data_IF_942252435552
#
_entry.id   IF_942252435552
#
_cell.length_a   1.000
_cell.length_b   1.000
_cell.length_c   1.000
_cell.angle_alpha   90.00
_cell.angle_beta   90.00
_cell.angle_gamma   90.00
#
_symmetry.space_group_name_H-M   'P 1'
#
loop_
_entity.id
_entity.type
_entity.pdbx_description
1 polymer ?
#
# COMPACT_ATOMS: atom_id res chain seq x y z
N UNK A 1 -1.61 -2.58 5.53
CA UNK A 1 -0.04 -2.62 5.86
C UNK A 1 0.38 -1.21 6.33
N UNK A 2 1.40 -1.37 7.43
CA UNK A 2 2.30 -0.84 8.44
C UNK A 2 2.14 0.72 7.80
N UNK A 3 2.83 0.55 6.76
CA UNK A 3 2.65 1.96 6.05
C UNK A 3 1.87 2.76 5.63
N UNK A 4 0.46 2.35 5.57
CA UNK A 4 -0.81 3.04 5.15
C UNK A 4 -1.24 3.49 6.84
N UNK A 5 -1.51 2.85 7.65
CA UNK A 5 -1.15 2.96 9.46
C UNK A 5 -0.64 4.82 9.50
N UNK A 6 0.63 4.69 9.02
CA UNK A 6 0.82 6.07 9.19
C UNK A 6 0.56 6.93 8.43
N UNK A 7 -0.15 7.50 7.27
CA UNK A 7 -0.63 8.00 6.59
C UNK A 7 -1.90 8.81 7.46
N UNK A 8 -2.76 7.18 7.45
CA UNK A 8 -3.98 7.22 8.16
C UNK A 8 -3.82 8.51 9.54
N UNK A 9 -2.86 8.31 10.47
CA UNK A 9 -2.91 8.52 11.23
C UNK A 9 -2.43 10.21 11.75
N UNK A 10 -1.07 10.44 10.32
CA UNK A 10 -1.02 11.63 10.31
C UNK A 10 -1.92 12.86 9.37
N UNK A 11 -2.67 11.86 9.12
CA UNK A 11 -4.03 12.94 8.13
C UNK A 11 -5.31 13.05 9.09
N UNK A 12 -5.12 12.01 9.76
CA UNK A 12 -6.48 11.50 10.62
C UNK A 12 -6.58 11.88 11.84
N UNK A 13 -5.30 12.40 12.37
CA UNK A 13 -4.88 12.42 14.03
C UNK A 13 -5.89 11.49 15.07
N UNK A 14 -6.23 12.52 16.30
CA UNK A 14 -7.11 12.17 16.76
C UNK A 14 -8.79 11.62 16.97
N UNK A 15 -8.65 12.17 15.28
CA UNK A 15 -10.19 12.29 14.53
C UNK A 15 -10.66 10.61 14.08
N UNK A 16 -9.77 9.94 14.07
CA UNK A 16 -9.68 8.34 13.15
C UNK A 16 -9.04 7.45 14.25
N UNK A 17 -9.69 6.60 14.82
CA UNK A 17 -9.75 5.42 14.73
C UNK A 17 -9.09 4.25 13.97
N UNK A 18 -7.22 4.19 13.79
CA UNK A 18 -6.83 3.43 12.96
C UNK A 18 -6.52 1.86 13.35
N UNK A 19 -6.65 0.53 12.43
CA UNK A 19 -6.60 -0.45 13.01
C UNK A 19 -5.24 -1.04 11.83
N UNK A 20 -4.70 -1.70 12.26
CA UNK A 20 -4.17 -2.33 10.92
C UNK A 20 -3.82 -3.89 10.93
N UNK A 21 -4.44 -4.52 9.60
CA UNK A 21 -5.00 -5.65 9.62
C UNK A 21 -3.50 -6.41 9.53
N UNK A 22 -2.92 -6.27 8.91
CA UNK A 22 -1.57 -7.34 8.73
C UNK A 22 -0.45 -6.28 9.76
N UNK A 23 -0.16 -6.82 10.59
CA UNK A 23 0.54 -6.63 11.58
C UNK A 23 2.54 -6.72 11.18
N UNK A 24 3.06 -5.41 11.69
CA UNK A 24 4.57 -5.37 11.42
C UNK A 24 5.57 -6.33 12.21
N UNK A 25 6.11 -7.37 10.99
CA UNK A 25 7.12 -8.86 10.86
C UNK A 25 6.06 -9.32 10.55
N UNK A 26 4.89 -9.77 9.68
CA UNK A 26 4.57 -10.80 8.96
C UNK A 26 4.28 -10.34 7.69
N UNK A 27 4.84 -11.33 7.06
CA UNK A 27 4.77 -11.27 5.61
C UNK A 27 3.29 -11.22 4.71
N UNK A 28 3.27 -9.70 3.66
CA UNK A 28 1.93 -9.36 3.48
C UNK A 28 1.54 -10.82 2.43
N UNK A 29 2.61 -11.81 1.78
CA UNK A 29 2.72 -12.88 0.67
C UNK A 29 1.74 -13.70 0.92
N UNK A 30 1.65 -14.34 2.47
CA UNK A 30 1.36 -15.30 2.51
C UNK A 30 0.15 -15.05 4.07
N UNK A 31 -0.11 -13.69 4.18
CA UNK A 31 -0.85 -13.39 4.96
C UNK A 31 -2.52 -13.66 4.90
N UNK A 32 -2.95 -14.40 5.63
CA UNK A 32 -4.53 -15.06 5.55
C UNK A 32 -4.70 -14.01 6.96
N UNK A 33 -6.31 -13.23 6.71
CA UNK A 33 -6.77 -12.35 7.82
C UNK A 33 -7.37 -13.31 8.83
N UNK A 34 -7.34 -13.49 9.79
CA UNK A 34 -7.85 -13.93 10.58
C UNK A 34 -9.17 -13.24 11.32
N UNK A 35 -9.85 -14.34 12.76
CA UNK A 35 -11.09 -13.50 12.85
C UNK A 35 -11.13 -12.45 13.45
N UNK A 36 -10.16 -11.99 14.32
CA UNK A 36 -9.88 -10.66 14.72
C UNK A 36 -9.46 -9.81 13.52
N UNK A 37 -9.34 -9.89 12.89
CA UNK A 37 -9.29 -8.85 11.24
C UNK A 37 -10.20 -9.09 10.51
N UNK A 38 -10.95 -9.91 10.84
CA UNK A 38 -12.65 -10.20 10.13
C UNK A 38 -13.69 -8.72 11.04
N UNK A 39 -13.35 -9.08 12.52
CA UNK A 39 -13.83 -8.66 13.12
C UNK A 39 -13.89 -6.73 13.13
N UNK A 40 -12.78 -6.83 13.05
CA UNK A 40 -11.91 -5.48 13.22
C UNK A 40 -12.66 -4.50 11.49
N UNK A 41 -12.35 -5.26 10.57
CA UNK A 41 -12.85 -4.92 9.30
C UNK A 41 -14.55 -4.78 9.47
N UNK A 42 -15.05 -5.61 9.72
CA UNK A 42 -16.84 -5.70 9.90
C UNK A 42 -17.17 -3.99 10.71
N UNK A 43 -16.37 -3.87 11.39
CA UNK A 43 -16.47 -2.64 12.59
C UNK A 43 -16.23 -1.21 11.79
N UNK A 44 -15.82 -1.08 10.93
CA UNK A 44 -14.76 -0.13 10.43
C UNK A 44 -15.59 0.88 9.17
N UNK A 45 -15.64 2.03 9.09
CA UNK A 45 -16.20 2.67 8.13
C UNK A 45 -15.01 2.88 7.06
N UNK A 46 -14.21 2.87 6.72
CA UNK A 46 -13.45 2.56 5.46
C UNK A 46 -12.01 1.66 6.12
N UNK A 47 -11.85 1.16 4.38
CA UNK A 47 -10.33 -0.09 4.33
C UNK A 47 -9.76 0.51 3.33
N UNK A 48 -8.73 1.56 3.70
CA UNK A 48 -7.48 1.63 2.76
C UNK A 48 -6.42 0.52 2.43
N UNK A 49 -6.61 0.63 1.30
CA UNK A 49 -5.62 -0.92 0.49
C UNK A 49 -5.25 -0.36 -0.69
N UNK A 50 -3.67 -1.05 -0.78
CA UNK A 50 -3.14 -0.49 -2.14
C UNK A 50 -3.71 -1.77 -2.87
N UNK A 51 -4.14 -2.51 -2.85
CA UNK A 51 -4.85 -3.21 -4.27
C UNK A 51 -4.31 -4.40 -4.39
N UNK A 52 -2.86 -4.30 -4.29
CA UNK A 52 -1.61 -4.78 -4.76
C UNK A 52 -1.29 -6.19 -4.54
N UNK A 53 -1.79 -6.24 -3.39
CA UNK A 53 -1.54 -7.64 -2.25
C UNK A 53 -2.53 -8.52 -2.46
N UNK A 54 -2.42 -10.51 -2.74
CA UNK A 54 -3.06 -10.68 -2.76
C UNK A 54 -4.71 -11.26 -1.44
N UNK A 55 -4.04 -10.64 -0.71
CA UNK A 55 -5.38 -10.51 1.06
C UNK A 55 -5.76 -9.20 0.92
N UNK A 56 -5.74 -8.34 0.34
CA UNK A 56 -6.55 -7.44 0.00
C UNK A 56 -7.46 -7.40 -0.90
N UNK A 57 -7.39 -8.11 -2.27
CA UNK A 57 -7.88 -8.56 -3.10
C UNK A 57 -8.86 -9.58 -2.75
N UNK A 58 -8.92 -10.50 -2.09
CA UNK A 58 -9.22 -11.62 -1.15
C UNK A 58 -10.58 -10.13 -0.31
N UNK A 59 -9.86 -9.66 0.47
CA UNK A 59 -11.18 -8.83 0.72
C UNK A 59 -11.78 -7.91 0.57
N UNK A 60 -11.71 -7.52 -0.42
CA UNK A 60 -12.55 -6.83 -1.47
C UNK A 60 -13.50 -7.41 -2.06
N UNK A 61 -13.34 -8.80 -2.87
CA UNK A 61 -14.63 -9.74 -2.94
C UNK A 61 -15.36 -10.21 -1.50
N UNK A 62 -14.39 -10.57 -0.32
CA UNK A 62 -15.29 -11.22 0.30
C UNK A 62 -16.46 -9.83 0.97
N UNK A 63 -15.67 -8.65 0.67
CA UNK A 63 -16.61 -7.70 1.57
C UNK A 63 -17.76 -7.20 0.45
N UNK A 64 -17.82 -7.12 -0.64
CA UNK A 64 -18.60 -6.54 -1.33
C UNK A 64 -19.40 -7.71 -1.00
N UNK A 65 -19.74 -8.99 -0.99
CA UNK A 65 -21.27 -10.22 -0.40
C UNK A 65 -21.93 -9.98 0.67
N UNK A 66 -21.67 -8.98 1.43
CA UNK A 66 -22.08 -8.67 2.57
C UNK A 66 -22.29 -6.92 2.89
N UNK A 67 -23.81 -6.73 2.72
CA UNK A 67 -24.37 -5.47 2.56
C UNK A 67 -23.74 -4.49 3.88
N UNK A 68 -23.37 -4.61 4.56
CA UNK A 68 -22.51 -3.80 5.37
C UNK A 68 -21.04 -4.08 5.38
N UNK A 69 -20.39 -4.19 4.41
CA UNK A 69 -18.85 -3.88 4.45
C UNK A 69 -18.18 -2.53 4.25
N UNK A 70 -17.01 -2.06 4.91
CA UNK A 70 -16.61 -0.87 4.66
C UNK A 70 -16.53 -0.21 3.22
N UNK A 71 -16.07 0.79 3.41
CA UNK A 71 -15.99 2.04 1.89
C UNK A 71 -14.80 1.14 1.80
N UNK A 72 -13.97 0.59 0.59
CA UNK A 72 -12.57 0.18 0.13
C UNK A 72 -11.96 1.30 -0.98
N UNK A 73 -11.08 1.96 -0.38
CA UNK A 73 -10.16 3.04 -1.35
C UNK A 73 -8.95 2.58 -1.40
N UNK A 74 -8.67 2.74 -2.61
CA UNK A 74 -7.53 2.15 -3.32
C UNK A 74 -6.91 3.24 -2.83
N UNK A 75 -5.50 3.65 -2.68
CA UNK A 75 -4.57 4.04 -2.10
C UNK A 75 -3.75 4.48 -2.91
N UNK A 76 -3.28 3.62 -4.54
CA UNK A 76 -2.14 3.70 -5.23
C UNK A 76 -3.27 4.04 -6.79
N UNK A 77 -4.30 4.77 -6.31
CA UNK A 77 -4.81 5.58 -7.50
C UNK A 77 -4.06 6.73 -8.13
N UNK A 78 -3.52 6.43 -9.10
CA UNK A 78 -2.84 7.46 -9.72
C UNK A 78 -1.52 7.27 -10.11
N UNK A 79 -0.68 6.00 -9.36
CA UNK A 79 0.88 5.46 -9.04
C UNK A 79 1.30 5.14 -10.66
N UNK A 80 1.78 5.63 -11.05
CA UNK A 80 2.43 5.09 -12.03
C UNK A 80 3.53 2.95 -11.55
N UNK A 81 2.68 2.42 -11.85
CA UNK A 81 3.04 1.10 -11.04
C UNK A 81 4.15 0.47 -11.71
N UNK A 82 5.21 0.01 -11.17
CA UNK A 82 6.47 -1.20 -11.58
C UNK A 82 6.20 -2.07 -11.75
N UNK A 83 6.41 -3.26 -13.28
CA UNK A 83 5.88 -4.37 -13.10
C UNK A 83 6.98 -5.07 -13.46
N UNK A 84 7.21 -6.58 -12.35
CA UNK A 84 8.07 -7.26 -12.96
C UNK A 84 7.24 -8.91 -12.92
N UNK A 85 8.32 -9.46 -13.84
CA UNK A 85 7.68 -10.98 -13.95
C UNK A 85 8.68 -11.89 -12.74
N UNK A 86 8.16 -12.70 -12.05
CA UNK A 86 8.32 -13.52 -11.58
C UNK A 86 8.78 -14.54 -11.94
N UNK A 87 10.21 -14.62 -12.38
CA UNK A 87 10.88 -15.78 -12.48
C UNK A 87 10.87 -16.75 -11.56
N UNK A 88 9.71 -17.59 -11.09
CA UNK A 88 10.09 -19.07 -10.55
C UNK A 88 11.35 -19.56 -10.95
N UNK A 89 12.29 -19.62 -10.61
CA UNK A 89 13.36 -20.37 -10.66
C UNK A 89 13.16 -21.42 -9.73
N UNK A 90 12.11 -22.63 -10.19
CA UNK A 90 11.99 -24.01 -10.19
C UNK A 90 13.16 -24.14 -10.26
N UNK A 91 14.35 -24.70 -9.49
CA UNK A 91 15.49 -25.62 -9.40
C UNK A 91 14.83 -27.35 -9.11
N UNK A 92 14.29 -27.86 -10.20
CA UNK A 92 13.94 -29.59 -10.24
C UNK A 92 13.35 -29.55 -11.37
N UNK A 93 14.33 -30.84 -11.93
CA UNK A 93 14.34 -31.63 -13.52
C UNK A 93 12.58 -32.33 -12.97
N UNK A 94 12.08 -31.69 -14.15
CA UNK A 94 11.62 -32.53 -15.14
C UNK A 94 10.87 -32.69 -15.87
N UNK A 95 11.21 -32.46 -17.37
CA UNK A 95 10.33 -32.75 -18.42
C UNK A 95 9.21 -33.41 -18.65
N UNK A 96 8.34 -32.39 -18.91
CA UNK A 96 6.88 -32.83 -19.57
C UNK A 96 6.56 -31.42 -20.17
N UNK A 97 6.45 -31.82 -21.53
CA UNK A 97 6.17 -31.27 -22.80
C UNK A 97 4.52 -30.89 -22.77
N UNK A 98 3.92 -30.02 -22.45
CA UNK A 98 2.55 -29.89 -22.81
C UNK A 98 2.48 -27.95 -23.33
N UNK A 99 2.29 -27.28 -23.94
CA UNK A 99 2.67 -26.46 -24.96
C UNK A 99 1.01 -25.57 -23.89
N UNK A 100 0.91 -24.69 -22.82
CA UNK A 100 0.14 -24.60 -22.17
C UNK A 100 0.48 -23.24 -22.21
N UNK A 101 -0.20 -22.54 -22.48
CA UNK A 101 0.02 -20.89 -23.00
C UNK A 101 -0.23 -20.15 -21.14
N UNK A 102 1.64 -20.34 -21.22
CA UNK A 102 1.79 -19.33 -19.77
C UNK A 102 1.69 -18.24 -20.04
N UNK A 103 0.80 -17.36 -19.77
CA UNK A 103 0.80 -15.81 -19.34
C UNK A 103 1.55 -15.15 -18.13
N UNK A 104 2.71 -14.87 -17.96
CA UNK A 104 3.38 -14.71 -17.41
C UNK A 104 2.71 -13.47 -16.59
N UNK A 105 1.86 -13.66 -15.96
CA UNK A 105 1.06 -12.70 -14.76
C UNK A 105 2.27 -11.74 -14.52
N UNK A 106 2.05 -10.42 -15.17
CA UNK A 106 3.25 -9.48 -14.98
C UNK A 106 2.14 -8.92 -12.92
N UNK A 107 3.22 -8.87 -12.54
CA UNK A 107 3.02 -9.00 -11.25
C UNK A 107 3.66 -7.18 -10.95
N UNK A 108 2.56 -6.27 -10.37
CA UNK A 108 2.84 -4.79 -10.09
C UNK A 108 3.54 -5.06 -8.26
N UNK A 109 4.65 -4.03 -8.32
CA UNK A 109 5.01 -3.93 -7.09
C UNK A 109 4.69 -3.29 -5.97
N UNK A 110 4.09 -3.83 -5.04
CA UNK A 110 3.11 -3.49 -3.79
C UNK A 110 4.25 -2.41 -3.10
N UNK A 111 5.51 -2.19 -3.08
CA UNK A 111 6.15 -1.22 -2.26
C UNK A 111 6.23 0.06 -2.73
N UNK A 112 5.01 0.54 -3.08
CA UNK A 112 4.58 1.68 -3.99
C UNK A 112 5.19 3.12 -2.42
N UNK A 113 4.91 2.74 -1.56
CA UNK A 113 5.54 3.70 -0.56
C UNK A 113 6.48 3.64 -0.25
N UNK A 114 7.69 3.23 -0.79
CA UNK A 114 9.32 3.70 -0.65
C UNK A 114 9.58 4.45 -1.62
N UNK A 115 8.75 5.25 -2.68
CA UNK A 115 8.99 6.68 -3.15
C UNK A 115 8.02 7.78 -2.51
N UNK A 116 9.06 8.35 -2.10
CA UNK A 116 8.28 10.51 -1.71
C UNK A 116 7.45 10.44 -2.60
N UNK A 117 7.70 10.47 -4.15
CA UNK A 117 6.45 10.66 -4.86
C UNK A 117 4.86 10.06 -4.79
N UNK A 118 5.10 8.89 -4.85
CA UNK A 118 4.39 7.97 -4.34
C UNK A 118 3.73 8.74 -2.93
N UNK A 119 4.27 8.39 -2.24
CA UNK A 119 3.66 8.86 -0.60
C UNK A 119 3.19 10.21 -0.87
N UNK A 120 3.31 11.07 -2.06
CA UNK A 120 2.18 12.26 -1.84
C UNK A 120 0.97 11.81 -2.50
N UNK A 121 1.33 10.79 -3.72
CA UNK A 121 -0.19 10.61 -4.14
C UNK A 121 -0.93 9.71 -3.22
N UNK A 122 -0.11 8.76 -2.41
CA UNK A 122 -0.90 7.97 -0.99
C UNK A 122 -1.46 9.21 -0.57
N UNK A 123 -1.03 10.15 0.56
CA UNK A 123 -1.47 10.90 1.36
C UNK A 123 -2.59 11.60 0.52
N UNK A 124 -2.59 11.94 -0.98
CA UNK A 124 -3.77 12.60 -1.61
C UNK A 124 -4.97 11.69 -1.54
N UNK A 125 -4.95 10.74 -1.72
CA UNK A 125 -5.61 9.53 -1.65
C UNK A 125 -6.60 9.43 -0.29
N UNK A 126 -5.73 9.40 0.60
CA UNK A 126 -6.12 8.97 2.19
C UNK A 126 -6.93 10.61 2.39
N UNK A 127 -6.18 11.67 2.14
CA UNK A 127 -6.90 12.66 2.64
C UNK A 127 -9.04 12.83 2.17
N UNK A 128 -8.48 12.91 0.55
CA UNK A 128 -9.84 12.84 -0.14
C UNK A 128 -11.06 11.32 0.24
N UNK A 129 -10.54 10.27 0.76
CA UNK A 129 -10.91 9.56 1.69
C UNK A 129 -11.77 9.84 3.06
N UNK A 130 -11.32 10.30 3.90
CA UNK A 130 -11.78 11.09 4.78
C UNK A 130 -11.92 12.33 4.83
N UNK A 131 -11.92 12.91 3.72
CA UNK A 131 -13.02 14.44 3.35
C UNK A 131 -14.71 14.08 3.09
N UNK A 132 -13.81 12.65 2.20
CA UNK A 132 -15.66 12.08 1.58
C UNK A 132 -16.47 11.54 3.10
N UNK A 133 -15.84 10.61 3.62
CA UNK A 133 -16.31 10.02 4.99
C UNK A 133 -16.65 11.31 5.71
N UNK A 134 -16.39 12.08 6.48
CA UNK A 134 -16.82 12.99 7.33
C UNK A 134 -16.05 14.60 6.77
N UNK A 135 -17.08 15.10 5.66
CA UNK A 135 -16.84 16.44 5.39
C UNK A 135 -17.05 17.37 6.73
N UNK A 136 -17.37 17.22 7.77
CA UNK A 136 -16.96 18.08 8.53
C UNK A 136 -15.84 18.79 9.31
N UNK A 137 -14.86 17.72 8.96
CA UNK A 137 -13.68 17.68 9.47
C UNK A 137 -13.02 17.98 8.28
N UNK A 138 -13.15 18.44 7.10
CA UNK A 138 -12.07 18.47 5.80
C UNK A 138 -11.28 19.39 6.28
N UNK A 139 -11.24 20.54 7.24
CA UNK A 139 -10.64 21.66 7.18
C UNK A 139 -9.16 21.09 8.24
N UNK A 140 -9.89 20.49 9.13
CA UNK A 140 -8.46 19.48 9.93
C UNK A 140 -7.61 18.45 9.52
N UNK A 141 -8.46 17.65 8.60
CA UNK A 141 -7.85 16.40 7.33
C UNK A 141 -6.85 17.78 6.82
N UNK A 142 -7.43 18.39 6.20
CA UNK A 142 -6.77 19.54 5.13
C UNK A 142 -5.41 20.08 5.82
N UNK A 143 -5.22 20.90 7.05
CA UNK A 143 -4.21 21.26 8.02
C UNK A 143 -2.96 19.75 8.01
N UNK A 144 -3.53 18.85 8.54
CA UNK A 144 -2.85 17.69 8.89
C UNK A 144 -2.22 17.29 7.74
N UNK A 145 -3.32 17.25 6.62
CA UNK A 145 -2.31 17.00 4.81
C UNK A 145 -0.98 18.02 4.65
N UNK A 146 -1.48 19.36 4.77
CA UNK A 146 -0.68 20.04 4.34
C UNK A 146 0.98 19.86 5.46
N UNK A 147 0.18 19.80 6.83
CA UNK A 147 2.06 19.66 7.35
C UNK A 147 2.98 18.23 6.92
N UNK A 148 1.88 16.79 7.09
CA UNK A 148 2.45 16.17 5.47
C UNK A 148 3.26 16.51 4.60
N UNK A 149 2.89 16.59 3.75
CA UNK A 149 3.61 17.24 2.62
C UNK A 149 4.63 17.61 2.86
N UNK A 150 5.03 19.07 3.25
CA UNK A 150 6.05 19.65 4.10
C UNK A 150 6.70 19.23 4.60
N UNK A 151 6.78 18.08 5.52
CA UNK A 151 8.08 16.51 5.80
C UNK A 151 8.29 15.73 4.76
N UNK A 152 7.36 15.30 3.81
CA UNK A 152 7.73 14.35 2.98
C UNK A 152 8.97 15.51 1.84
N UNK A 153 8.88 16.59 1.45
CA UNK A 153 8.82 17.54 0.98
C UNK A 153 10.32 17.73 1.43
N UNK A 154 10.61 17.76 2.70
CA UNK A 154 12.22 18.04 3.13
C UNK A 154 12.87 16.81 3.83
N UNK A 155 11.70 15.69 3.74
CA UNK A 155 13.05 14.38 3.61
C UNK A 155 13.58 14.27 2.26
N UNK A 156 12.87 14.37 1.03
CA UNK A 156 13.04 14.23 -0.81
C UNK A 156 14.68 15.09 -0.26
N UNK A 157 14.31 16.17 -0.24
CA UNK A 157 15.55 17.18 -0.12
C UNK A 157 16.70 16.83 0.58
N UNK A 158 16.41 16.05 1.89
CA UNK A 158 17.55 15.72 2.63
C UNK A 158 18.19 14.63 1.79
N UNK A 159 17.38 13.64 1.37
CA UNK A 159 17.61 12.27 0.93
C UNK A 159 18.33 12.50 -0.61
N UNK A 160 18.19 13.93 -1.34
CA UNK A 160 18.88 14.08 -2.82
C UNK A 160 20.30 14.97 -2.09
N UNK A 161 20.10 15.06 -1.25
CA UNK A 161 21.33 15.84 -1.15
C UNK A 161 22.71 14.54 -0.05
N UNK A 162 22.02 14.11 0.32
CA UNK A 162 22.86 12.69 0.45
C UNK A 162 23.27 11.63 -1.05
N UNK A 163 22.23 11.20 -1.20
CA UNK A 163 22.56 10.65 -2.49
C UNK A 163 23.33 10.96 -3.31
N UNK A 164 23.51 12.10 -3.78
CA UNK A 164 23.93 13.01 -4.88
C UNK A 164 25.23 12.37 -5.00
N UNK A 165 25.98 12.00 -3.80
CA UNK A 165 27.22 11.61 -4.54
C UNK A 165 27.51 10.29 -4.44
N UNK A 166 26.47 9.48 -4.50
CA UNK A 166 26.65 8.04 -4.91
C UNK A 166 25.46 7.71 -5.99
N UNK A 167 25.31 8.99 -6.61
CA UNK A 167 24.84 8.72 -8.52
C UNK A 167 25.32 8.41 -9.18
N UNK A 168 24.40 6.66 -9.85
CA UNK A 168 25.01 6.18 -10.79
C UNK A 168 25.76 4.94 -10.32
N UNK A 169 26.09 4.68 -8.69
CA UNK A 169 26.59 3.64 -7.98
C UNK A 169 25.61 2.61 -8.00
N UNK A 170 26.08 1.29 -8.44
CA UNK A 170 25.01 0.02 -8.48
C UNK A 170 25.24 -0.43 -6.74
N UNK A 171 24.06 -1.17 -6.34
CA UNK A 171 23.90 -1.95 -4.96
C UNK A 171 23.09 -3.12 -5.30
N UNK A 172 23.23 -4.02 -4.50
CA UNK A 172 22.76 -5.21 -4.24
C UNK A 172 21.63 -4.94 -3.13
N UNK A 173 20.68 -5.83 -3.26
CA UNK A 173 19.34 -5.71 -2.08
C UNK A 173 18.72 -6.92 -2.43
N UNK A 174 18.72 -7.54 -1.18
CA UNK A 174 17.88 -8.96 -1.02
C UNK A 174 17.18 -8.90 -1.86
N UNK A 175 15.74 -8.29 -1.06
CA UNK A 175 14.17 -7.91 -1.48
C UNK A 175 14.25 -6.82 -2.22
N UNK A 176 13.51 -6.57 -3.74
CA UNK A 176 13.26 -5.75 -4.22
C UNK A 176 12.18 -4.47 -3.73
N UNK A 177 12.47 -4.03 -2.85
CA UNK A 177 11.25 -3.12 -1.81
C UNK A 177 11.44 -1.93 -2.07
N UNK A 178 12.76 -1.01 -2.85
CA UNK A 178 12.95 0.13 -3.41
C UNK A 178 12.56 0.25 -4.61
N UNK A 179 11.28 0.65 -5.54
CA UNK A 179 11.31 0.44 -6.88
C UNK A 179 10.20 1.56 -7.05
#
# INVERSE_FOLDING_TARGET
>A
VPPLEYFARAIGGDSVAVTTLLKSGSDPETFEPGVGAMKALGGSDLLLSTGLMPFEQSLAQKSSSRGEAPRIVSVSDGIDLIHGTHGHEHAGEHRHSDASDEREELYADPHIWSSVGNARIIAENVLRAFCHADTARTPYYTANYRTLIVHLDSLEGAWMGRLAPVGGSSFAIRHPALS
#
